data_IF_264147103759
#
_entry.id   IF_264147103759
#
_cell.length_a   1.000
_cell.length_b   1.000
_cell.length_c   1.000
_cell.angle_alpha   90.00
_cell.angle_beta   90.00
_cell.angle_gamma   90.00
#
_symmetry.space_group_name_H-M   'P 1'
#
loop_
_entity.id
_entity.type
_entity.pdbx_description
1 polymer ?
#
# COMPACT_ATOMS: atom_id res chain seq x y z
N UNK A 1 -70.27 -2.68 48.89
CA UNK A 1 -68.99 -1.76 48.92
C UNK A 1 -68.56 -1.41 47.63
N UNK A 2 -68.04 -0.63 46.73
CA UNK A 2 -67.16 -0.98 45.19
C UNK A 2 -65.81 -1.58 45.76
N UNK A 3 -65.33 -2.37 44.69
CA UNK A 3 -64.06 -2.61 43.91
C UNK A 3 -63.33 -1.16 43.24
N UNK A 4 -62.19 -1.08 43.74
CA UNK A 4 -61.18 -0.69 42.09
C UNK A 4 -59.97 -0.18 42.52
N UNK A 5 -59.33 -1.28 41.79
CA UNK A 5 -57.65 -1.06 42.61
C UNK A 5 -57.32 -0.11 41.09
N UNK A 6 -56.38 1.05 41.72
CA UNK A 6 -55.74 2.03 40.66
C UNK A 6 -55.04 1.46 39.68
N UNK A 7 -55.10 1.70 38.47
CA UNK A 7 -53.73 1.42 37.34
C UNK A 7 -53.12 2.59 37.55
N UNK A 8 -51.90 2.47 37.42
CA UNK A 8 -51.25 3.21 37.23
C UNK A 8 -50.38 3.46 35.97
N UNK A 9 -50.89 4.42 35.37
CA UNK A 9 -50.40 5.05 33.69
C UNK A 9 -49.03 5.34 34.10
N UNK A 10 -47.98 4.71 33.12
CA UNK A 10 -46.76 5.52 33.22
C UNK A 10 -46.66 5.79 31.37
N UNK A 11 -46.46 7.13 31.60
CA UNK A 11 -46.53 8.20 30.54
C UNK A 11 -44.92 7.39 29.72
N UNK A 12 -45.15 7.42 28.53
CA UNK A 12 -43.97 7.24 27.71
C UNK A 12 -43.26 8.72 27.06
N UNK A 13 -42.34 8.64 27.44
CA UNK A 13 -41.20 10.30 27.37
C UNK A 13 -40.38 10.58 27.82
N UNK A 14 -39.69 10.00 29.02
CA UNK A 14 -39.04 10.45 29.90
C UNK A 14 -37.67 9.79 30.75
N UNK A 15 -38.00 8.29 29.83
CA UNK A 15 -36.65 7.47 30.24
C UNK A 15 -35.52 7.15 29.00
N UNK A 16 -35.51 7.60 28.01
CA UNK A 16 -34.69 7.28 27.04
C UNK A 16 -33.75 8.50 26.88
N UNK A 17 -33.88 9.38 28.02
CA UNK A 17 -32.78 10.68 27.48
C UNK A 17 -31.88 10.57 28.43
N UNK A 18 -32.20 9.65 29.88
CA UNK A 18 -30.77 9.56 30.13
C UNK A 18 -29.39 8.29 30.21
N UNK A 19 -30.28 7.05 29.48
CA UNK A 19 -29.10 6.13 28.82
C UNK A 19 -28.37 7.08 27.65
N UNK A 20 -29.41 8.03 27.36
CA UNK A 20 -28.67 8.51 25.67
C UNK A 20 -26.82 9.49 26.36
N UNK A 21 -27.47 10.80 27.55
CA UNK A 21 -26.51 11.17 27.57
C UNK A 21 -24.81 10.45 28.55
N UNK A 22 -25.30 9.01 28.90
CA UNK A 22 -24.22 8.35 29.73
C UNK A 22 -23.30 7.84 28.50
N UNK A 23 -23.43 7.21 27.16
CA UNK A 23 -22.96 6.59 26.08
C UNK A 23 -22.54 7.16 25.09
N UNK A 24 -23.12 8.82 25.40
CA UNK A 24 -21.63 10.13 24.90
C UNK A 24 -20.47 10.30 25.03
N UNK A 25 -20.49 10.17 26.59
CA UNK A 25 -18.74 10.21 27.24
C UNK A 25 -17.53 9.45 27.67
N UNK A 26 -18.22 8.05 27.11
CA UNK A 26 -17.29 6.93 27.37
C UNK A 26 -16.70 6.68 26.14
N UNK A 27 -16.85 7.15 25.23
CA UNK A 27 -15.29 7.20 24.51
C UNK A 27 -14.21 7.73 24.22
N UNK A 28 -14.18 9.13 25.30
CA UNK A 28 -13.34 9.97 25.53
C UNK A 28 -12.42 9.62 26.25
N UNK A 29 -12.07 8.14 27.03
CA UNK A 29 -11.21 7.88 27.92
C UNK A 29 -10.26 6.67 27.78
N UNK A 30 -9.95 6.66 26.30
CA UNK A 30 -8.44 5.94 26.07
C UNK A 30 -7.78 7.03 25.42
N UNK A 31 -6.44 6.67 26.36
CA UNK A 31 -5.17 7.88 25.29
C UNK A 31 -5.52 7.08 23.63
N UNK A 32 -5.59 8.73 23.11
CA UNK A 32 -5.75 8.56 21.81
C UNK A 32 -4.85 7.67 21.03
N UNK A 33 -5.04 6.43 20.38
CA UNK A 33 -4.21 5.27 19.62
C UNK A 33 -4.16 5.60 18.56
N UNK A 34 -3.22 7.10 18.47
CA UNK A 34 -3.36 7.94 17.19
C UNK A 34 -2.66 7.06 16.29
N UNK A 35 -3.35 7.12 14.97
CA UNK A 35 -2.53 6.08 13.50
C UNK A 35 -1.46 7.54 12.80
N UNK A 36 -0.42 6.76 12.75
CA UNK A 36 0.37 8.23 12.04
C UNK A 36 1.09 7.14 10.85
N UNK A 37 1.68 8.13 9.88
CA UNK A 37 1.89 7.66 8.69
C UNK A 37 3.59 7.24 9.07
N UNK A 38 3.70 5.57 8.33
CA UNK A 38 4.83 5.21 8.24
C UNK A 38 5.28 4.94 7.11
N UNK A 39 6.69 5.05 6.80
CA UNK A 39 6.98 4.79 5.63
C UNK A 39 8.09 3.59 5.79
N UNK A 40 7.90 2.08 5.56
CA UNK A 40 8.82 0.95 5.22
C UNK A 40 9.52 0.73 4.37
N UNK A 41 10.85 0.49 4.22
CA UNK A 41 11.38 -0.39 3.19
C UNK A 41 12.41 -1.46 3.96
N UNK A 42 12.13 -2.20 3.49
CA UNK A 42 12.52 -3.49 3.51
C UNK A 42 13.49 -4.40 2.80
N UNK A 43 14.57 -4.77 2.48
CA UNK A 43 15.04 -5.72 1.65
C UNK A 43 14.91 -7.37 1.78
N UNK A 44 14.61 -8.11 1.27
CA UNK A 44 14.26 -9.55 0.86
C UNK A 44 16.17 -10.30 0.55
N UNK A 45 15.69 -11.28 0.83
CA UNK A 45 16.99 -12.30 0.49
C UNK A 45 16.80 -12.55 -1.45
N UNK A 46 17.89 -11.70 -2.16
CA UNK A 46 17.16 -11.83 -3.43
C UNK A 46 17.67 -13.33 -4.14
N UNK A 47 17.84 -14.46 -3.43
CA UNK A 47 17.93 -15.81 -3.88
C UNK A 47 16.27 -16.40 -3.15
N UNK A 48 15.19 -15.87 -3.13
CA UNK A 48 14.05 -16.45 -2.46
C UNK A 48 13.10 -16.17 -3.79
N UNK A 49 12.85 -17.84 -3.59
CA UNK A 49 11.63 -17.41 -4.89
C UNK A 49 10.46 -16.65 -4.91
N UNK A 50 10.07 -16.43 -6.12
CA UNK A 50 8.75 -14.85 -5.98
C UNK A 50 7.92 -15.65 -5.09
N UNK A 51 6.98 -16.56 -4.38
CA UNK A 51 6.34 -17.58 -4.23
C UNK A 51 6.83 -16.60 -2.34
N UNK A 52 7.72 -17.12 -2.33
CA UNK A 52 8.25 -16.93 -0.75
C UNK A 52 8.42 -15.02 -0.43
N UNK A 53 8.76 -14.35 -1.73
CA UNK A 53 8.67 -13.01 -1.54
C UNK A 53 7.49 -12.31 -1.24
N UNK A 54 6.14 -12.78 -2.22
CA UNK A 54 4.94 -12.35 -2.28
C UNK A 54 4.64 -13.03 -0.58
N UNK A 55 4.79 -13.75 -0.43
CA UNK A 55 4.55 -14.68 1.24
C UNK A 55 4.83 -13.55 2.53
N UNK A 56 5.69 -13.15 2.50
CA UNK A 56 6.60 -12.16 3.11
C UNK A 56 5.55 -10.77 2.90
N UNK A 57 5.67 -10.50 1.88
CA UNK A 57 4.69 -8.98 1.36
C UNK A 57 3.45 -9.20 2.13
N UNK A 58 2.77 -10.13 1.91
CA UNK A 58 1.53 -10.61 2.04
C UNK A 58 1.18 -10.61 3.42
N UNK A 59 1.97 -11.07 3.88
CA UNK A 59 2.26 -11.69 5.59
C UNK A 59 2.29 -9.95 6.44
N UNK A 60 3.01 -8.93 5.86
CA UNK A 60 3.25 -7.88 5.99
C UNK A 60 2.08 -6.94 5.96
N UNK A 61 1.26 -6.79 4.64
CA UNK A 61 0.07 -6.55 4.51
C UNK A 61 -1.16 -6.83 5.45
N UNK A 62 -1.40 -8.05 5.98
CA UNK A 62 -2.35 -9.05 6.21
C UNK A 62 -1.88 -8.27 8.05
N UNK A 63 -0.93 -8.18 8.53
CA UNK A 63 -0.41 -7.14 9.94
C UNK A 63 -0.97 -5.68 10.11
N UNK A 64 -0.51 -5.44 8.92
CA UNK A 64 -1.43 -3.96 8.99
C UNK A 64 -2.69 -3.90 9.00
N UNK A 65 -3.25 -4.91 7.90
CA UNK A 65 -5.05 -4.60 8.20
C UNK A 65 -5.50 -5.15 9.21
N UNK A 66 -5.15 -6.32 9.90
CA UNK A 66 -5.56 -6.98 10.56
C UNK A 66 -5.47 -5.90 12.14
N UNK A 67 -4.55 -4.72 12.09
CA UNK A 67 -4.08 -4.15 13.24
C UNK A 67 -5.03 -2.66 12.89
N UNK A 68 -6.24 -2.33 11.85
CA UNK A 68 -6.67 -1.48 11.53
C UNK A 68 -6.34 -0.36 10.93
N UNK A 69 -4.74 -0.93 10.48
CA UNK A 69 -3.91 -0.28 9.37
C UNK A 69 -4.60 0.06 7.90
N UNK A 70 -3.76 1.68 7.20
CA UNK A 70 -4.37 1.37 5.72
C UNK A 70 -2.82 1.69 5.38
N UNK A 71 -3.19 0.99 4.05
CA UNK A 71 -1.51 1.03 3.31
C UNK A 71 -2.34 2.08 2.39
N UNK A 72 -1.20 2.83 1.83
CA UNK A 72 -1.26 4.30 1.17
C UNK A 72 -0.71 4.27 0.02
N UNK A 73 0.40 2.90 0.16
CA UNK A 73 1.47 3.22 -1.40
C UNK A 73 1.71 1.28 -1.25
N UNK A 74 2.00 1.10 -1.95
CA UNK A 74 2.75 -0.62 -2.09
C UNK A 74 3.97 -0.12 -3.59
N UNK A 75 5.10 0.13 -3.33
CA UNK A 75 5.87 -0.22 -4.64
C UNK A 75 6.79 -0.98 -4.28
N UNK A 76 6.83 -2.60 -5.59
CA UNK A 76 7.58 -3.35 -5.49
C UNK A 76 8.93 -3.08 -6.49
N UNK A 77 10.01 -3.16 -5.72
CA UNK A 77 11.21 -2.38 -6.39
C UNK A 77 12.12 -3.43 -7.20
N UNK A 78 12.12 -4.32 -6.95
CA UNK A 78 12.33 -5.36 -7.76
C UNK A 78 13.98 -5.78 -7.06
N UNK A 79 14.79 -6.98 -7.87
CA UNK A 79 16.43 -6.78 -7.55
C UNK A 79 17.14 -5.70 -7.80
N UNK A 80 18.01 -5.06 -6.83
CA UNK A 80 18.82 -4.11 -7.30
C UNK A 80 20.39 -4.34 -5.98
N UNK A 81 21.74 -3.94 -6.61
CA UNK A 81 22.65 -4.28 -6.26
C UNK A 81 22.88 -3.20 -5.11
N UNK A 82 23.68 -4.14 -4.24
CA UNK A 82 23.63 -3.31 -2.74
C UNK A 82 25.14 -2.58 -3.16
N UNK A 83 25.44 -1.80 -2.10
CA UNK A 83 26.60 -0.93 -1.88
C UNK A 83 27.45 -1.90 -1.62
N UNK A 84 27.33 -2.86 -0.16
CA UNK A 84 28.14 -3.50 0.13
C UNK A 84 27.41 -4.79 0.54
N UNK A 85 28.37 -5.80 0.57
CA UNK A 85 27.40 -7.19 1.21
C UNK A 85 26.85 -7.14 2.44
N UNK A 86 25.86 -7.61 2.10
CA UNK A 86 24.88 -7.64 3.66
C UNK A 86 24.60 -9.41 3.44
N UNK A 87 24.69 -10.30 4.53
CA UNK A 87 24.76 -11.44 4.61
C UNK A 87 25.95 -11.96 3.61
N UNK A 88 26.44 -11.56 3.01
CA UNK A 88 27.46 -12.56 1.63
C UNK A 88 26.54 -12.55 0.67
N UNK A 89 25.33 -11.19 0.40
CA UNK A 89 24.24 -11.23 -0.69
C UNK A 89 25.20 -9.58 -0.74
N UNK A 90 25.42 -9.57 -2.66
CA UNK A 90 25.58 -8.70 -3.83
C UNK A 90 24.03 -7.53 -4.06
N UNK A 91 23.43 -8.44 -3.83
CA UNK A 91 21.96 -7.83 -4.60
C UNK A 91 20.82 -7.99 -3.59
N UNK A 92 19.90 -7.29 -3.32
CA UNK A 92 18.82 -7.44 -2.14
C UNK A 92 17.11 -7.04 -3.01
N UNK A 93 16.38 -7.69 -3.00
CA UNK A 93 14.66 -7.49 -3.48
C UNK A 93 14.27 -6.39 -2.47
N UNK A 94 14.06 -5.13 -3.08
CA UNK A 94 13.30 -3.82 -2.49
C UNK A 94 12.18 -3.84 -2.45
N UNK A 95 11.46 -3.70 -1.63
CA UNK A 95 9.63 -3.47 -1.15
C UNK A 95 9.66 -1.99 -0.44
N UNK A 96 8.94 -1.77 -0.50
CA UNK A 96 8.28 0.21 -0.50
C UNK A 96 6.97 -0.20 0.01
N UNK A 97 6.29 0.09 1.30
CA UNK A 97 5.34 0.24 1.94
C UNK A 97 5.43 2.06 2.42
N UNK A 98 4.29 2.70 2.22
CA UNK A 98 3.54 3.34 2.62
C UNK A 98 2.30 3.23 3.38
N UNK A 99 2.11 3.78 4.71
CA UNK A 99 0.81 3.24 5.73
C UNK A 99 0.56 4.16 6.83
N UNK A 100 -0.63 3.98 7.36
CA UNK A 100 -1.25 4.49 8.30
C UNK A 100 -1.43 3.38 9.39
N UNK A 101 -0.68 3.83 10.94
CA UNK A 101 -0.50 2.56 12.23
C UNK A 101 -0.51 2.76 12.98
N UNK A 102 -1.14 2.34 14.41
CA UNK A 102 -0.34 2.21 15.33
C UNK A 102 0.74 2.21 16.16
N UNK A 103 1.78 2.80 16.67
CA UNK A 103 3.33 2.78 16.73
C UNK A 103 3.43 1.22 17.47
N UNK A 104 2.56 0.51 18.06
CA UNK A 104 2.16 -0.81 18.59
C UNK A 104 2.42 -1.74 18.03
N UNK A 105 1.95 -1.34 16.26
CA UNK A 105 1.83 -2.26 15.60
C UNK A 105 3.25 -2.51 14.63
N UNK A 106 3.64 -1.22 14.63
CA UNK A 106 5.72 -1.03 14.29
C UNK A 106 6.50 -1.93 14.79
N UNK A 107 6.08 -1.98 16.14
CA UNK A 107 6.90 -3.01 16.79
C UNK A 107 6.87 -4.13 16.65
N UNK A 108 5.35 -4.66 16.42
CA UNK A 108 5.12 -5.67 16.13
C UNK A 108 5.92 -6.63 14.76
N UNK A 109 5.91 -6.16 13.63
CA UNK A 109 6.33 -5.81 11.99
C UNK A 109 7.84 -5.78 12.20
N UNK A 110 8.84 -4.77 12.94
CA UNK A 110 9.86 -5.03 13.19
C UNK A 110 10.52 -6.24 14.22
N UNK A 111 9.93 -6.70 15.12
CA UNK A 111 10.07 -7.90 15.70
C UNK A 111 10.12 -8.94 14.65
N UNK A 112 9.00 -9.39 14.16
CA UNK A 112 8.87 -10.48 13.17
C UNK A 112 10.14 -10.13 11.99
N UNK A 113 10.50 -8.87 11.50
CA UNK A 113 11.20 -9.17 10.62
C UNK A 113 12.56 -9.42 11.37
N UNK A 114 13.10 -8.95 12.60
CA UNK A 114 14.18 -9.25 13.36
C UNK A 114 14.50 -10.94 12.75
N UNK A 115 13.46 -11.77 13.39
CA UNK A 115 13.21 -13.15 13.38
C UNK A 115 12.88 -13.71 12.05
N UNK A 116 12.94 -12.98 10.88
CA UNK A 116 12.73 -13.69 10.03
C UNK A 116 14.18 -13.65 8.99
N UNK A 117 15.25 -14.60 9.12
CA UNK A 117 16.05 -14.51 8.05
C UNK A 117 16.37 -14.56 6.69
N UNK A 118 14.76 -14.27 6.28
CA UNK A 118 14.95 -14.05 4.47
C UNK A 118 15.15 -12.08 4.52
N UNK A 119 14.95 -11.15 5.50
CA UNK A 119 14.84 -10.01 5.19
C UNK A 119 16.21 -9.68 5.96
N UNK A 120 17.31 -9.57 4.93
CA UNK A 120 18.24 -8.55 5.06
C UNK A 120 18.58 -7.36 5.77
N UNK A 121 17.40 -6.71 5.70
CA UNK A 121 17.43 -5.48 6.56
C UNK A 121 16.30 -4.82 5.79
N UNK A 122 15.57 -4.00 7.33
CA UNK A 122 14.26 -2.93 6.99
C UNK A 122 14.83 -1.58 7.69
N UNK A 123 14.00 -0.81 7.35
CA UNK A 123 14.22 0.69 7.79
C UNK A 123 12.66 1.42 7.67
N UNK A 124 12.00 1.91 9.10
CA UNK A 124 10.65 2.33 9.60
C UNK A 124 11.13 3.65 9.72
N UNK A 125 10.12 4.55 9.65
CA UNK A 125 10.42 6.09 9.38
C UNK A 125 9.35 6.77 9.11
N UNK A 126 8.91 7.23 10.99
CA UNK A 126 7.71 7.99 11.07
C UNK A 126 7.42 9.49 10.45
N UNK A 127 6.90 9.89 9.42
CA UNK A 127 6.46 10.62 8.72
C UNK A 127 6.02 11.42 9.93
N UNK A 128 7.03 12.77 9.53
CA UNK A 128 6.52 14.04 10.19
C UNK A 128 5.62 15.09 9.82
N UNK A 129 4.65 15.68 10.07
CA UNK A 129 3.54 16.69 9.44
C UNK A 129 4.30 17.56 8.35
N UNK A 130 5.39 17.91 8.08
CA UNK A 130 6.23 18.90 7.42
C UNK A 130 6.19 18.21 5.67
N UNK A 131 6.85 16.28 6.24
CA UNK A 131 6.98 15.63 4.78
C UNK A 131 5.83 15.07 4.82
N UNK A 132 4.88 14.50 5.03
CA UNK A 132 3.60 14.78 4.53
C UNK A 132 2.55 16.01 3.64
N UNK A 133 2.94 17.17 4.10
CA UNK A 133 2.21 18.02 3.30
C UNK A 133 3.30 17.95 1.93
N UNK A 134 4.53 17.94 2.22
CA UNK A 134 5.61 17.93 0.76
C UNK A 134 4.91 16.93 0.11
N UNK A 135 5.14 15.31 0.40
CA UNK A 135 4.33 14.55 -0.81
C UNK A 135 3.09 14.84 -1.24
N UNK A 136 1.98 15.42 -0.63
CA UNK A 136 0.88 15.62 -1.03
C UNK A 136 0.80 16.85 -2.22
N UNK A 137 1.95 18.25 -1.88
CA UNK A 137 2.45 19.33 -2.77
C UNK A 137 3.22 18.55 -4.18
N UNK A 138 3.52 17.33 -3.85
CA UNK A 138 4.03 16.56 -4.78
C UNK A 138 3.52 15.92 -5.96
N UNK A 139 2.32 14.88 -4.93
CA UNK A 139 1.22 14.28 -6.25
C UNK A 139 0.32 15.40 -6.91
N UNK A 140 -0.08 16.66 -5.95
CA UNK A 140 -0.68 17.60 -7.23
C UNK A 140 -0.19 18.30 -8.35
N UNK A 141 1.34 18.31 -7.72
CA UNK A 141 2.00 19.11 -9.09
C UNK A 141 2.20 17.70 -10.32
N UNK A 142 2.71 16.13 -10.00
CA UNK A 142 2.61 15.15 -10.85
C UNK A 142 1.14 15.32 -11.40
N UNK A 143 0.16 15.25 -10.75
CA UNK A 143 -1.07 14.92 -11.54
C UNK A 143 -1.37 16.23 -12.49
N UNK A 144 -1.33 17.40 -11.77
CA UNK A 144 -1.32 18.91 -12.99
C UNK A 144 -0.20 18.86 -13.88
N UNK A 145 0.89 18.09 -13.96
CA UNK A 145 1.95 17.88 -15.58
C UNK A 145 0.80 16.68 -16.62
N UNK A 146 0.21 15.78 -15.67
CA UNK A 146 -0.52 14.57 -16.96
C UNK A 146 -1.91 15.44 -17.22
N UNK A 147 -2.31 16.66 -16.90
CA UNK A 147 -3.58 16.99 -17.38
C UNK A 147 -3.17 17.68 -18.37
N UNK A 148 -2.05 18.63 -18.39
CA UNK A 148 -1.15 19.66 -19.63
C UNK A 148 -1.01 18.93 -20.52
N UNK A 149 -0.85 17.48 -20.81
CA UNK A 149 -0.28 16.48 -21.75
C UNK A 149 -1.14 16.27 -22.75
N UNK A 150 -2.34 16.36 -22.00
CA UNK A 150 -3.40 15.92 -22.79
C UNK A 150 -4.38 16.76 -24.01
N UNK A 151 -3.89 18.13 -24.25
CA UNK A 151 -4.01 19.25 -24.82
C UNK A 151 -2.95 19.65 -26.36
N UNK A 152 -2.34 19.08 -26.32
CA UNK A 152 -1.48 18.80 -27.40
C UNK A 152 -1.75 17.52 -28.38
N UNK A 153 -2.65 17.36 -29.17
CA UNK A 153 -2.68 16.46 -30.37
C UNK A 153 -2.89 16.76 -31.42
N UNK A 154 -1.48 15.71 -32.39
CA UNK A 154 -1.53 15.92 -33.77
C UNK A 154 -1.12 17.23 -34.41
N UNK A 155 0.71 16.84 -34.85
CA UNK A 155 0.91 17.78 -36.25
C UNK A 155 1.23 15.51 -36.73
N UNK A 156 0.60 15.54 -37.88
CA UNK A 156 0.92 13.97 -38.26
C UNK A 156 2.14 13.65 -39.16
N UNK A 157 2.81 12.45 -39.17
CA UNK A 157 3.60 12.08 -40.05
C UNK A 157 2.68 12.05 -41.27
N UNK A 158 3.25 12.50 -42.45
CA UNK A 158 2.60 12.22 -43.81
C UNK A 158 2.75 10.75 -44.13
N UNK A 159 1.98 10.57 -43.97
CA UNK A 159 1.72 9.02 -44.89
C UNK A 159 2.43 9.35 -46.84
N UNK A 160 3.01 8.95 -47.25
CA UNK A 160 3.20 8.71 -48.47
C UNK A 160 2.95 6.77 -48.61
N UNK A 161 1.85 6.37 -49.58
CA UNK A 161 1.14 5.22 -49.84
C UNK A 161 2.09 4.37 -50.68
N UNK A 162 1.97 3.18 -51.29
CA UNK A 162 3.16 2.17 -51.22
C UNK A 162 2.97 1.65 -52.96
N UNK A 163 3.73 0.50 -52.55
CA UNK A 163 3.85 -0.46 -54.06
C UNK A 163 4.71 -1.61 -53.63
N UNK A 164 4.47 -2.68 -54.52
CA UNK A 164 3.43 -3.81 -53.47
C UNK A 164 4.52 -5.27 -52.82
N UNK A 165 4.20 -6.04 -52.25
CA UNK A 165 5.02 -7.38 -51.48
C UNK A 165 3.60 -8.42 -51.78
N UNK A 166 3.66 -9.01 -52.75
CA UNK A 166 2.49 -10.17 -53.35
C UNK A 166 3.52 -10.98 -54.16
N UNK A 167 4.03 -12.00 -53.49
CA UNK A 167 4.26 -13.28 -53.87
C UNK A 167 5.27 -14.67 -53.24
N UNK A 168 4.08 -15.56 -52.95
CA UNK A 168 4.40 -16.78 -51.94
C UNK A 168 5.71 -17.32 -52.77
N UNK A 169 6.22 -19.00 -51.91
CA UNK A 169 7.02 -19.79 -51.89
C UNK A 169 7.72 -19.98 -52.91
N UNK A 170 9.57 -20.46 -52.44
CA UNK A 170 9.14 -22.29 -52.62
C UNK A 170 11.06 -22.51 -52.17
N UNK A 171 11.21 -23.47 -51.37
CA UNK A 171 12.36 -23.93 -51.35
C UNK A 171 13.24 -24.27 -51.91
N UNK A 172 14.76 -24.22 -52.00
CA UNK A 172 15.54 -25.41 -52.43
C UNK A 172 17.07 -24.57 -51.81
N UNK A 173 17.92 -25.24 -51.50
CA UNK A 173 19.18 -26.09 -51.94
C UNK A 173 20.66 -24.69 -51.58
N UNK A 174 21.30 -24.92 -50.34
CA UNK A 174 22.35 -25.30 -50.63
C UNK A 174 23.70 -24.96 -51.72
N UNK A 175 24.75 -24.04 -51.28
CA UNK A 175 25.91 -24.10 -51.59
C UNK A 175 26.62 -24.37 -52.84
N UNK A 176 27.40 -23.21 -52.80
CA UNK A 176 28.69 -23.06 -53.60
C UNK A 176 29.52 -24.48 -54.00
N UNK A 177 29.57 -24.96 -55.26
CA UNK A 177 31.09 -23.89 -55.93
C UNK A 177 32.13 -24.64 -55.61
N UNK A 178 32.98 -24.89 -56.77
CA UNK A 178 34.62 -24.66 -57.18
C UNK A 178 35.43 -25.98 -56.01
#
# INVERSE_FOLDING_TARGET
>A
MQFVHGSLQVSNGRWQILIKITILKVSDLGGLMESKLYELTFILDPQLEQKKIDGVIQKVETQISEAQGEIVKKDILGKRRLAYEINRRQYGFYVYLLFNATGDMVNVIERDFKLNESVLRFLTIRLSPVAIKQMEKEKKHSLKSEETVKDVKVVPPPETEPEPVASEEAVANENDKE
#
